data_IF_279778631135
#
_entry.id   IF_279778631135
#
_cell.length_a   1.000
_cell.length_b   1.000
_cell.length_c   1.000
_cell.angle_alpha   90.00
_cell.angle_beta   90.00
_cell.angle_gamma   90.00
#
_symmetry.space_group_name_H-M   'P 1'
#
loop_
_entity.id
_entity.type
_entity.pdbx_description
1 polymer ?
#
# COMPACT_ATOMS: atom_id res chain seq x y z
N UNK A 1 -2.94 -63.70 24.72
CA UNK A 1 -3.13 -62.46 25.24
C UNK A 1 -2.01 -61.33 25.05
N UNK A 2 -1.07 -61.92 24.89
CA UNK A 2 0.22 -60.58 24.90
C UNK A 2 0.86 -60.26 23.38
N UNK A 3 0.46 -60.97 22.82
CA UNK A 3 0.11 -60.87 20.75
C UNK A 3 -0.62 -59.01 20.15
N UNK A 4 -1.65 -59.29 21.07
CA UNK A 4 -2.71 -57.94 21.24
C UNK A 4 -2.17 -56.75 21.53
N UNK A 5 -1.72 -56.82 22.88
CA UNK A 5 -0.65 -55.70 23.35
C UNK A 5 0.04 -55.28 22.65
N UNK A 6 0.84 -56.29 22.20
CA UNK A 6 2.05 -55.90 21.03
C UNK A 6 2.05 -55.31 19.52
N UNK A 7 0.35 -55.52 19.11
CA UNK A 7 0.13 -54.77 17.91
C UNK A 7 -0.47 -53.80 18.20
N UNK A 8 -0.82 -53.76 18.98
CA UNK A 8 -1.83 -52.12 20.04
C UNK A 8 -0.38 -50.99 20.17
N UNK A 9 0.84 -51.73 20.76
CA UNK A 9 1.83 -50.85 21.08
C UNK A 9 2.28 -50.21 20.56
N UNK A 10 2.02 -50.89 18.90
CA UNK A 10 3.06 -50.48 17.76
C UNK A 10 2.38 -49.43 16.91
N UNK A 11 0.93 -49.83 17.25
CA UNK A 11 0.15 -49.14 16.60
C UNK A 11 0.10 -47.56 16.90
N UNK A 12 -0.13 -47.58 18.45
CA UNK A 12 0.09 -46.52 19.58
C UNK A 12 1.32 -45.75 18.75
N UNK A 13 2.83 -46.16 19.06
CA UNK A 13 4.24 -45.71 19.15
C UNK A 13 3.90 -45.21 17.29
N UNK A 14 3.74 -45.71 16.14
CA UNK A 14 3.45 -45.49 14.81
C UNK A 14 2.57 -43.85 14.97
N UNK A 15 1.30 -44.10 15.59
CA UNK A 15 0.26 -43.01 15.29
C UNK A 15 1.05 -41.64 16.18
N UNK A 16 1.94 -41.81 17.53
CA UNK A 16 2.41 -41.21 17.67
C UNK A 16 3.90 -40.37 17.43
N UNK A 17 4.44 -40.56 16.20
CA UNK A 17 5.52 -40.69 15.29
C UNK A 17 5.12 -39.65 14.36
N UNK A 18 4.00 -40.01 13.72
CA UNK A 18 2.96 -39.79 12.77
C UNK A 18 2.72 -37.98 12.89
N UNK A 19 2.01 -37.81 14.20
CA UNK A 19 1.60 -36.98 14.70
C UNK A 19 2.76 -36.01 15.13
N UNK A 20 3.77 -36.41 15.51
CA UNK A 20 4.99 -35.39 15.15
C UNK A 20 5.61 -35.10 14.21
N UNK A 21 5.62 -35.51 13.09
CA UNK A 21 6.04 -35.18 11.80
C UNK A 21 5.16 -34.62 10.68
N UNK A 22 3.43 -34.57 11.90
CA UNK A 22 2.79 -33.98 11.02
C UNK A 22 2.69 -32.49 11.42
N UNK A 23 3.07 -32.32 13.07
CA UNK A 23 3.10 -31.05 13.24
C UNK A 23 4.74 -30.25 13.57
N UNK A 24 5.98 -31.02 13.16
CA UNK A 24 6.39 -30.83 12.63
C UNK A 24 6.99 -29.83 11.02
N UNK A 25 5.65 -30.61 9.94
CA UNK A 25 5.84 -30.21 8.64
C UNK A 25 4.64 -29.52 8.76
N UNK A 26 3.92 -28.59 9.74
CA UNK A 26 2.90 -27.74 9.61
C UNK A 26 3.81 -26.61 10.08
N UNK A 27 4.31 -26.96 11.31
CA UNK A 27 5.28 -25.76 11.81
C UNK A 27 6.44 -25.13 10.59
N UNK A 28 7.21 -25.87 9.46
CA UNK A 28 8.17 -25.46 8.27
C UNK A 28 7.33 -24.87 7.42
N UNK A 29 6.03 -25.01 7.46
CA UNK A 29 5.12 -25.07 6.17
C UNK A 29 4.45 -23.42 6.97
N UNK A 30 4.28 -22.90 7.75
CA UNK A 30 3.60 -21.66 8.23
C UNK A 30 5.12 -20.81 8.30
N UNK A 31 6.20 -21.26 8.71
CA UNK A 31 7.31 -20.47 8.24
C UNK A 31 7.58 -19.95 6.96
N UNK A 32 7.55 -20.62 6.07
CA UNK A 32 7.67 -20.38 4.76
C UNK A 32 6.45 -19.15 4.10
N UNK A 33 5.29 -19.18 4.48
CA UNK A 33 4.30 -18.96 4.68
C UNK A 33 4.58 -17.39 4.97
N UNK A 34 4.66 -17.84 6.37
CA UNK A 34 5.03 -16.18 7.45
C UNK A 34 6.17 -15.15 6.67
N UNK A 35 7.23 -15.87 6.12
CA UNK A 35 8.09 -15.15 5.67
C UNK A 35 7.94 -14.62 3.96
N UNK A 36 6.73 -15.08 3.66
CA UNK A 36 6.63 -14.39 2.18
C UNK A 36 5.36 -13.47 2.56
N UNK A 37 4.52 -13.53 3.53
CA UNK A 37 3.82 -12.37 3.98
C UNK A 37 4.63 -11.36 4.24
N UNK A 38 5.27 -11.75 5.37
CA UNK A 38 6.68 -10.18 5.68
C UNK A 38 6.89 -9.50 4.68
N UNK A 39 7.55 -10.08 3.40
CA UNK A 39 8.11 -9.59 2.27
C UNK A 39 7.16 -8.82 1.43
N UNK A 40 5.99 -9.54 1.68
CA UNK A 40 4.76 -8.54 0.83
C UNK A 40 3.96 -7.46 1.59
N UNK A 41 4.49 -7.23 3.34
CA UNK A 41 4.23 -6.52 4.02
C UNK A 41 5.08 -5.00 3.81
N UNK A 42 6.33 -5.35 3.84
CA UNK A 42 7.22 -4.48 3.25
C UNK A 42 7.11 -3.83 1.94
N UNK A 43 6.71 -4.16 1.18
CA UNK A 43 6.93 -3.93 0.19
C UNK A 43 5.56 -2.73 -0.05
N UNK A 44 4.55 -3.08 0.10
CA UNK A 44 2.96 -2.16 0.51
C UNK A 44 3.61 -0.95 1.25
N UNK A 45 4.39 -1.30 2.56
CA UNK A 45 5.01 0.12 3.38
C UNK A 45 5.81 0.67 2.14
N UNK A 46 6.66 0.68 1.47
CA UNK A 46 7.65 1.24 0.33
C UNK A 46 6.85 1.77 -0.78
N UNK A 47 5.65 1.19 -0.97
CA UNK A 47 5.02 1.69 -1.88
C UNK A 47 3.98 2.84 -1.80
N UNK A 48 3.48 2.99 -0.18
CA UNK A 48 2.78 3.98 0.30
C UNK A 48 3.93 4.90 0.78
N UNK A 49 5.28 4.56 0.87
CA UNK A 49 5.93 6.02 1.45
C UNK A 49 6.23 6.52 -0.20
N UNK A 50 6.58 5.60 -0.91
CA UNK A 50 6.86 6.22 -2.54
C UNK A 50 5.44 7.26 -3.12
N UNK A 51 4.29 7.00 -2.59
CA UNK A 51 3.25 7.48 -3.33
C UNK A 51 2.59 8.91 -2.47
N UNK A 52 3.09 8.96 -0.97
CA UNK A 52 3.35 10.11 -0.45
C UNK A 52 4.49 10.90 -1.06
N UNK A 53 5.72 10.74 -1.14
CA UNK A 53 6.30 11.55 -1.64
C UNK A 53 6.25 12.17 -2.84
N UNK A 54 5.68 11.10 -4.12
CA UNK A 54 4.86 11.32 -5.21
C UNK A 54 3.92 13.09 -5.04
N UNK A 55 3.26 12.44 -3.50
CA UNK A 55 1.92 13.46 -3.78
C UNK A 55 2.51 14.77 -2.97
N UNK A 56 3.86 15.12 -2.68
CA UNK A 56 4.95 15.96 -2.37
C UNK A 56 5.26 16.58 -3.61
N UNK A 57 5.56 15.89 -4.37
CA UNK A 57 6.30 16.60 -5.77
C UNK A 57 5.13 17.04 -6.78
N UNK A 58 3.92 16.21 -6.37
CA UNK A 58 3.07 16.63 -7.69
C UNK A 58 1.74 17.30 -7.68
N UNK A 59 2.04 18.34 -6.41
CA UNK A 59 0.98 19.12 -6.33
C UNK A 59 1.40 20.78 -5.75
N UNK A 60 2.30 21.10 -4.80
CA UNK A 60 2.13 22.35 -4.51
C UNK A 60 3.97 22.93 -4.78
N UNK A 61 4.87 22.03 -4.78
CA UNK A 61 6.22 22.78 -4.43
C UNK A 61 7.35 22.92 -5.91
N UNK A 62 6.56 22.46 -6.75
CA UNK A 62 6.97 23.16 -8.21
C UNK A 62 6.46 24.16 -8.71
N UNK A 63 5.38 24.42 -8.86
CA UNK A 63 4.47 25.23 -9.72
C UNK A 63 4.79 27.05 -8.67
N UNK A 64 4.71 26.45 -7.24
CA UNK A 64 4.28 27.65 -6.45
C UNK A 64 5.64 27.95 -6.57
N UNK A 65 6.99 27.39 -6.73
CA UNK A 65 8.03 27.99 -6.34
C UNK A 65 8.44 28.23 -8.66
N UNK A 66 8.20 28.09 -9.42
CA UNK A 66 8.38 28.45 -10.91
C UNK A 66 7.79 29.93 -10.53
N UNK A 67 6.26 30.13 -10.21
CA UNK A 67 5.20 31.30 -10.57
C UNK A 67 6.20 32.11 -9.34
N UNK A 68 6.57 32.29 -8.44
CA UNK A 68 7.29 33.02 -7.78
C UNK A 68 8.52 33.28 -8.38
N UNK A 69 9.50 32.17 -8.42
CA UNK A 69 10.95 32.87 -9.11
C UNK A 69 11.06 33.07 -10.77
N UNK A 70 10.40 32.31 -11.33
CA UNK A 70 10.14 32.61 -12.72
C UNK A 70 9.58 33.98 -13.22
N UNK A 71 8.48 33.51 -12.96
CA UNK A 71 7.19 34.51 -13.02
C UNK A 71 7.40 36.24 -12.51
N UNK A 72 8.25 36.12 -11.62
CA UNK A 72 7.81 37.41 -10.14
C UNK A 72 6.39 37.56 -9.82
N UNK A 73 5.60 36.66 -9.74
CA UNK A 73 4.40 36.62 -9.19
C UNK A 73 4.09 37.03 -7.51
N UNK A 74 3.28 38.55 -7.78
CA UNK A 74 2.73 38.29 -6.13
C UNK A 74 1.97 38.25 -5.96
N UNK A 75 0.91 37.47 -5.03
CA UNK A 75 -0.21 37.19 -4.58
C UNK A 75 -1.43 38.22 -4.47
N UNK A 76 -2.25 37.43 -5.03
CA UNK A 76 -3.61 39.10 -5.91
C UNK A 76 -4.09 39.28 -4.40
N UNK A 77 -3.51 40.53 -4.40
CA UNK A 77 -4.01 41.68 -3.46
C UNK A 77 -5.28 41.80 -4.10
N UNK A 78 -6.48 42.09 -3.58
CA UNK A 78 -7.64 42.38 -3.42
C UNK A 78 -7.99 44.11 -4.20
N UNK A 79 -6.64 44.74 -4.01
CA UNK A 79 -6.64 46.04 -4.08
C UNK A 79 -7.02 45.95 -6.33
N UNK A 80 -6.58 45.29 -6.78
CA UNK A 80 -6.27 44.96 -8.12
C UNK A 80 -7.35 43.99 -9.17
N UNK A 81 -8.65 43.80 -8.48
CA UNK A 81 -9.13 42.96 -9.14
C UNK A 81 -10.25 43.92 -10.01
N UNK A 82 -9.91 43.88 -11.25
CA UNK A 82 -11.10 44.57 -12.19
C UNK A 82 -12.36 43.50 -12.60
N UNK A 83 -13.38 43.92 -12.06
CA UNK A 83 -14.11 42.73 -12.49
C UNK A 83 -14.93 43.30 -13.83
N UNK A 84 -14.54 42.78 -15.13
CA UNK A 84 -15.35 43.04 -16.20
C UNK A 84 -16.76 42.54 -16.29
N UNK A 85 -17.64 43.21 -16.33
CA UNK A 85 -19.15 42.89 -16.70
C UNK A 85 -18.92 42.81 -18.07
N UNK A 86 -19.45 41.52 -18.63
CA UNK A 86 -19.60 41.80 -20.09
C UNK A 86 -20.99 41.59 -20.42
N UNK A 87 -21.25 43.00 -20.99
CA UNK A 87 -22.83 43.51 -21.57
C UNK A 87 -23.05 42.58 -22.56
N UNK A 88 -24.24 41.97 -22.52
CA UNK A 88 -24.82 40.97 -23.42
C UNK A 88 -24.55 41.55 -24.32
N UNK A 89 -24.05 40.67 -25.24
CA UNK A 89 -23.89 41.20 -27.06
C UNK A 89 -24.95 40.97 -27.69
N UNK A 90 -25.69 42.23 -27.71
CA UNK A 90 -27.19 42.39 -28.84
C UNK A 90 -26.20 42.79 -30.09
N UNK A 91 -27.15 42.07 -31.24
CA UNK A 91 -27.42 42.42 -32.74
C UNK A 91 -25.66 42.31 -33.48
N UNK A 92 -25.85 41.19 -34.11
CA UNK A 92 -25.07 40.75 -35.26
C UNK A 92 -26.19 39.76 -36.11
N UNK A 93 -27.75 40.56 -36.62
CA UNK A 93 -28.23 39.70 -37.83
C UNK A 93 -27.78 40.35 -39.15
N UNK A 94 -27.43 39.77 -39.77
CA UNK A 94 -27.11 39.73 -41.55
C UNK A 94 -25.87 38.60 -42.16
#
# INVERSE_FOLDING_TARGET
MGRLSLLLALVLMSCAISLVTSRYQARQLFIDFDRAQAQARDLDNDWRRLQLDRAELARNARVDRAARDDLKMIPIVPDRTIYLNQAPVAGGAQ
#
